data_IF_462494344143
#
_entry.id   IF_462494344143
#
_cell.length_a   1.000
_cell.length_b   1.000
_cell.length_c   1.000
_cell.angle_alpha   90.00
_cell.angle_beta   90.00
_cell.angle_gamma   90.00
#
_symmetry.space_group_name_H-M   'P 1'
#
loop_
_entity.id
_entity.type
_entity.pdbx_description
1 polymer ?
#
# COMPACT_ATOMS: atom_id res chain seq x y z
N UNK A 1 5.45 3.26 -15.23
CA UNK A 1 5.04 3.77 -13.70
C UNK A 1 3.64 4.55 -14.47
N UNK A 2 2.85 4.84 -15.23
CA UNK A 2 2.12 5.10 -15.96
C UNK A 2 0.51 4.11 -15.08
N UNK A 3 1.02 2.46 -15.38
CA UNK A 3 0.22 1.94 -14.85
C UNK A 3 0.09 1.58 -13.24
N UNK A 4 0.84 1.68 -12.53
CA UNK A 4 0.80 2.14 -11.01
C UNK A 4 0.36 3.50 -10.19
N UNK A 5 -0.30 4.12 -11.02
CA UNK A 5 -1.07 5.70 -10.69
C UNK A 5 -2.05 4.73 -10.94
N UNK A 6 -2.58 4.26 -12.18
CA UNK A 6 -4.04 3.99 -12.32
C UNK A 6 -4.55 2.74 -11.56
N UNK A 7 -3.98 1.91 -11.56
CA UNK A 7 -4.30 0.76 -10.49
C UNK A 7 -4.40 1.42 -9.22
N UNK A 8 -3.10 2.43 -8.46
CA UNK A 8 -4.06 2.99 -7.05
C UNK A 8 -5.18 3.72 -7.38
N UNK A 9 -5.03 4.33 -8.81
CA UNK A 9 -6.63 5.39 -8.60
C UNK A 9 -7.93 4.50 -9.09
N UNK A 10 -8.01 3.36 -9.17
CA UNK A 10 -9.13 2.40 -9.32
C UNK A 10 -9.30 1.89 -8.19
N UNK A 11 -8.60 1.95 -7.07
CA UNK A 11 -8.81 1.43 -5.49
C UNK A 11 -9.52 2.00 -5.00
N UNK A 12 -9.41 3.65 -5.26
CA UNK A 12 -8.80 4.99 -4.35
C UNK A 12 -10.64 6.04 -4.86
N UNK A 13 -11.52 5.73 -5.89
CA UNK A 13 -12.71 6.17 -5.92
C UNK A 13 -13.63 6.44 -4.48
N UNK A 14 -13.82 8.20 -4.69
CA UNK A 14 -14.79 8.37 -3.17
C UNK A 14 -15.79 7.34 -3.32
N UNK A 15 -16.27 6.22 -3.89
CA UNK A 15 -17.48 5.26 -4.17
C UNK A 15 -17.14 4.33 -2.54
N UNK A 16 -15.92 4.21 -2.06
CA UNK A 16 -15.43 3.84 -0.85
C UNK A 16 -15.76 3.98 0.25
N UNK A 17 -15.46 5.44 0.52
CA UNK A 17 -15.78 5.41 1.69
C UNK A 17 -17.13 5.99 2.16
N UNK A 18 -17.71 5.86 1.38
CA UNK A 18 -19.70 6.00 1.58
C UNK A 18 -19.25 4.30 2.26
N UNK A 19 -18.99 3.33 1.84
CA UNK A 19 -19.79 2.65 2.95
C UNK A 19 -19.35 2.24 3.98
N UNK A 20 -18.53 2.67 4.59
CA UNK A 20 -18.21 2.42 5.89
C UNK A 20 -18.22 3.97 6.94
N UNK A 21 -18.30 4.96 6.49
CA UNK A 21 -19.16 6.28 6.64
C UNK A 21 -20.78 6.04 6.93
N UNK A 22 -21.04 5.68 6.14
CA UNK A 22 -22.50 5.26 6.17
C UNK A 22 -23.26 4.42 7.15
N UNK A 23 -22.56 3.50 7.11
CA UNK A 23 -22.72 2.52 8.41
C UNK A 23 -22.86 2.96 9.54
N UNK A 24 -21.98 3.96 9.95
CA UNK A 24 -20.99 4.63 11.15
C UNK A 24 -22.43 6.06 11.70
N UNK A 25 -22.48 6.55 10.50
CA UNK A 25 -23.30 7.55 10.47
C UNK A 25 -25.19 7.39 10.65
N UNK A 26 -25.38 5.85 9.89
CA UNK A 26 -26.70 5.44 9.90
C UNK A 26 -27.30 4.25 11.34
N UNK A 27 -25.69 4.08 11.77
CA UNK A 27 -26.00 3.41 13.26
C UNK A 27 -26.14 4.71 13.93
N UNK A 28 -25.16 5.64 13.85
CA UNK A 28 -25.74 6.97 14.60
C UNK A 28 -27.00 7.57 14.70
N UNK A 29 -27.67 7.84 13.24
CA UNK A 29 -28.91 7.55 13.38
C UNK A 29 -29.72 7.43 13.81
N UNK A 30 -29.76 6.10 13.58
CA UNK A 30 -30.86 4.98 14.21
C UNK A 30 -30.38 5.07 15.81
N UNK A 31 -29.38 5.20 16.65
CA UNK A 31 -29.17 5.32 18.26
C UNK A 31 -30.05 6.98 18.24
N UNK A 32 -30.31 7.85 17.61
CA UNK A 32 -30.85 8.73 17.64
C UNK A 32 -32.45 9.25 17.67
N UNK A 33 -32.58 8.09 16.79
CA UNK A 33 -34.18 8.16 16.46
C UNK A 33 -35.04 7.32 16.81
N UNK A 34 -34.20 5.96 17.90
CA UNK A 34 -34.80 4.81 18.39
C UNK A 34 -35.23 4.92 19.98
N UNK A 35 -36.30 4.66 20.02
CA UNK A 35 -36.37 4.75 21.62
C UNK A 35 -35.79 3.21 22.51
N UNK A 36 -35.94 2.23 21.91
CA UNK A 36 -35.80 1.19 22.00
C UNK A 36 -33.99 0.80 21.84
N UNK A 37 -33.22 0.81 22.65
CA UNK A 37 -31.93 0.17 22.41
C UNK A 37 -31.78 -1.23 21.76
N UNK A 38 -32.59 -1.99 21.98
CA UNK A 38 -32.73 -3.81 21.56
C UNK A 38 -33.42 -3.88 20.92
N UNK A 39 -34.04 -2.70 19.90
CA UNK A 39 -34.37 -2.81 18.47
C UNK A 39 -33.19 -2.45 17.10
N UNK A 40 -32.51 -2.01 17.72
CA UNK A 40 -31.31 -1.57 16.37
C UNK A 40 -30.47 -2.32 15.82
N UNK A 41 -31.48 -3.66 15.36
CA UNK A 41 -30.34 -4.59 14.69
C UNK A 41 -30.39 -4.38 13.44
N UNK A 42 -29.00 -4.66 12.55
CA UNK A 42 -28.87 -5.02 11.31
C UNK A 42 -28.83 -6.34 10.33
N UNK A 43 -29.49 -6.50 9.44
CA UNK A 43 -29.21 -7.80 8.61
C UNK A 43 -27.79 -8.12 8.83
N UNK A 44 -27.52 -9.20 8.68
CA UNK A 44 -25.71 -9.77 8.48
C UNK A 44 -25.71 -9.57 7.21
N UNK A 45 -25.90 -9.28 6.19
CA UNK A 45 -26.12 -9.52 4.58
C UNK A 45 -25.77 -8.09 3.98
N UNK A 46 -26.25 -6.98 4.96
CA UNK A 46 -25.74 -5.81 5.04
C UNK A 46 -24.47 -5.43 5.17
N UNK A 47 -24.53 -5.59 6.36
CA UNK A 47 -23.03 -5.67 7.17
C UNK A 47 -22.07 -6.22 6.19
N UNK A 48 -22.27 -7.41 5.95
CA UNK A 48 -21.61 -8.73 4.41
C UNK A 48 -20.85 -7.36 3.42
N UNK A 49 -21.82 -7.14 3.03
CA UNK A 49 -21.84 -6.55 1.63
C UNK A 49 -20.91 -5.14 1.30
N UNK A 50 -20.88 -4.70 2.86
CA UNK A 50 -20.35 -3.83 3.08
C UNK A 50 -19.00 -3.50 3.23
N UNK A 51 -18.60 -4.76 3.83
CA UNK A 51 -17.35 -5.30 4.60
C UNK A 51 -16.38 -5.89 3.86
N UNK A 52 -16.64 -6.68 2.70
CA UNK A 52 -15.92 -7.81 1.83
C UNK A 52 -15.93 -6.57 0.99
N UNK A 53 -16.04 -5.53 0.29
CA UNK A 53 -14.62 -4.99 -0.55
C UNK A 53 -13.71 -3.90 0.45
N UNK A 54 -14.07 -3.43 1.72
CA UNK A 54 -12.76 -3.29 2.32
C UNK A 54 -11.71 -4.28 2.69
N UNK A 55 -12.61 -5.39 3.10
CA UNK A 55 -11.65 -7.01 3.35
C UNK A 55 -10.27 -7.12 2.42
N UNK A 56 -11.22 -7.01 1.00
CA UNK A 56 -10.55 -7.93 -0.32
C UNK A 56 -9.55 -6.97 -0.66
N UNK A 57 -9.93 -5.24 -0.21
CA UNK A 57 -8.88 -4.49 -0.63
C UNK A 57 -7.50 -4.14 0.09
N UNK A 58 -7.66 -4.49 1.43
CA UNK A 58 -6.29 -4.85 2.72
C UNK A 58 -5.69 -5.81 2.22
N UNK A 59 -6.14 -6.79 1.85
CA UNK A 59 -5.30 -8.15 1.37
C UNK A 59 -4.86 -7.85 -0.16
N UNK A 60 -5.42 -7.41 -0.97
CA UNK A 60 -4.98 -7.08 -2.21
C UNK A 60 -3.93 -5.87 -2.16
N UNK A 61 -3.92 -4.84 -1.07
CA UNK A 61 -2.65 -4.22 -0.69
C UNK A 61 -1.52 -5.11 -0.48
N UNK A 62 -1.51 -6.08 0.48
CA UNK A 62 -0.54 -6.99 0.88
C UNK A 62 -0.16 -7.65 -0.06
N UNK A 63 -0.31 -8.27 -0.96
CA UNK A 63 -0.23 -9.18 -2.10
C UNK A 63 0.09 -8.17 -2.87
N UNK A 64 -0.22 -7.14 -3.30
CA UNK A 64 0.68 -5.75 -4.10
C UNK A 64 1.92 -5.73 -4.17
N UNK A 65 2.38 -5.21 -2.33
CA UNK A 65 3.62 -5.31 -2.01
C UNK A 65 4.34 -6.36 -2.42
N UNK A 66 3.75 -7.39 -2.52
CA UNK A 66 4.88 -8.51 -2.28
C UNK A 66 5.33 -8.67 -3.61
N UNK A 67 4.36 -8.66 -5.26
CA UNK A 67 4.48 -8.33 -6.28
C UNK A 67 5.54 -7.12 -6.69
N UNK A 68 5.24 -5.72 -6.35
CA UNK A 68 6.00 -5.29 -6.32
C UNK A 68 7.49 -5.58 -6.17
N UNK A 69 7.67 -6.13 -5.06
CA UNK A 69 8.88 -6.08 -4.83
C UNK A 69 9.84 -7.60 -4.96
N UNK A 70 8.42 -8.23 -5.71
CA UNK A 70 9.17 -9.38 -6.73
C UNK A 70 9.40 -9.28 -8.03
N UNK A 71 8.76 -7.88 -8.62
CA UNK A 71 9.19 -7.02 -10.19
C UNK A 71 9.94 -6.76 -9.56
N UNK A 72 10.82 -6.05 -9.40
CA UNK A 72 11.83 -4.91 -8.61
C UNK A 72 12.92 -6.01 -8.11
N UNK A 73 12.55 -7.06 -7.79
CA UNK A 73 14.07 -8.11 -7.53
C UNK A 73 14.28 -8.89 -9.08
N UNK A 74 13.18 -9.37 -9.65
CA UNK A 74 13.68 -9.93 -11.30
C UNK A 74 13.32 -8.80 -12.06
N UNK A 75 13.71 -7.54 -11.73
CA UNK A 75 14.24 -6.27 -12.71
C UNK A 75 15.60 -6.50 -12.61
N UNK A 76 16.14 -6.53 -11.26
CA UNK A 76 17.69 -5.96 -11.06
C UNK A 76 18.09 -7.47 -11.16
N UNK A 77 18.17 -8.68 -10.99
CA UNK A 77 18.54 -9.92 -10.85
C UNK A 77 19.08 -10.47 -12.53
N UNK A 78 17.75 -9.91 -13.46
CA UNK A 78 17.63 -10.21 -14.95
C UNK A 78 17.88 -9.22 -15.80
N UNK A 79 18.21 -8.27 -15.30
CA UNK A 79 18.68 -6.84 -16.09
C UNK A 79 18.32 -6.90 -17.63
N UNK A 80 19.20 -7.83 -17.75
CA UNK A 80 19.20 -8.03 -19.83
C UNK A 80 18.06 -8.64 -20.69
N UNK A 81 17.11 -9.60 -19.89
CA UNK A 81 16.44 -10.27 -20.61
C UNK A 81 14.77 -9.68 -20.46
N UNK A 82 14.69 -8.70 -19.12
CA UNK A 82 13.63 -7.90 -18.65
C UNK A 82 12.63 -7.33 -19.81
N UNK A 83 13.90 -6.52 -20.26
CA UNK A 83 13.25 -5.24 -21.18
C UNK A 83 12.38 -6.09 -22.54
N UNK A 84 12.51 -7.79 -22.73
CA UNK A 84 11.85 -8.26 -24.00
C UNK A 84 10.17 -8.33 -22.99
N UNK A 85 10.39 -8.58 -21.57
CA UNK A 85 9.14 -9.57 -21.26
C UNK A 85 7.76 -8.17 -20.84
N UNK A 86 8.00 -7.04 -20.97
CA UNK A 86 7.69 -6.09 -21.04
C UNK A 86 6.56 -5.68 -19.81
N UNK A 87 5.51 -4.68 -19.73
CA UNK A 87 4.25 -4.57 -18.97
C UNK A 87 3.64 -6.18 -18.39
N UNK A 88 3.72 -6.84 -19.14
CA UNK A 88 2.89 -8.24 -18.96
C UNK A 88 3.02 -8.63 -17.64
N UNK A 89 4.35 -8.90 -16.99
CA UNK A 89 4.60 -9.30 -16.09
C UNK A 89 4.38 -8.51 -14.89
N UNK A 90 4.21 -7.16 -14.55
CA UNK A 90 2.71 -6.82 -13.83
C UNK A 90 1.50 -6.60 -13.70
N UNK A 91 1.12 -6.73 -15.27
CA UNK A 91 -0.46 -6.85 -15.08
C UNK A 91 -0.93 -8.40 -14.69
N UNK A 92 -0.05 -8.98 -14.36
CA UNK A 92 -0.38 -10.87 -14.54
C UNK A 92 -0.42 -10.92 -12.98
N UNK A 93 0.84 -9.86 -12.56
CA UNK A 93 0.75 -9.96 -10.65
C UNK A 93 0.03 -9.00 -9.80
N UNK A 94 -0.62 -7.98 -10.50
CA UNK A 94 -1.56 -7.26 -10.24
C UNK A 94 -3.04 -8.37 -10.05
N UNK A 95 -3.30 -9.35 -11.83
CA UNK A 95 -4.47 -9.64 -11.62
C UNK A 95 -4.56 -10.86 -10.09
N UNK A 96 -3.33 -11.50 -10.37
CA UNK A 96 -2.97 -12.78 -9.23
C UNK A 96 -3.54 -12.13 -8.37
N UNK A 97 -2.76 -11.17 -7.60
CA UNK A 97 -3.11 -10.57 -6.27
C UNK A 97 -4.57 -10.32 -5.98
N UNK A 98 -5.34 -9.85 -7.13
CA UNK A 98 -6.84 -9.59 -6.48
C UNK A 98 -7.78 -10.74 -6.65
N UNK A 99 -6.92 -11.98 -7.31
CA UNK A 99 -7.84 -12.92 -7.33
C UNK A 99 -7.76 -13.60 -6.03
N UNK A 100 -6.66 -13.71 -5.56
CA UNK A 100 -5.82 -14.17 -4.54
C UNK A 100 -6.78 -13.60 -3.08
N UNK A 101 -6.74 -12.45 -3.68
CA UNK A 101 -7.60 -11.62 -1.92
C UNK A 101 -9.40 -11.79 -1.58
N UNK A 102 -9.68 -11.95 -3.16
CA UNK A 102 -10.99 -12.36 -3.39
C UNK A 102 -11.37 -13.86 -2.63
N UNK A 103 -10.10 -14.60 -2.93
CA UNK A 103 -10.80 -16.23 -2.69
C UNK A 103 -10.35 -16.43 -1.31
N UNK A 104 -9.11 -15.37 -0.45
CA UNK A 104 -9.34 -15.29 0.68
C UNK A 104 -9.98 -15.14 1.64
N UNK A 105 -10.48 -13.68 1.36
CA UNK A 105 -11.66 -13.04 2.11
C UNK A 105 -13.28 -14.21 1.74
N UNK A 106 -13.56 -14.45 0.92
CA UNK A 106 -14.88 -15.66 0.72
C UNK A 106 -14.26 -16.85 1.85
N UNK A 107 -13.20 -17.43 1.49
CA UNK A 107 -12.84 -18.35 2.23
C UNK A 107 -12.84 -17.86 4.29
N UNK A 108 -13.01 -16.79 4.48
CA UNK A 108 -12.71 -16.23 5.43
C UNK A 108 -14.18 -16.56 6.37
N UNK A 109 -15.40 -15.89 5.15
CA UNK A 109 -16.40 -15.99 5.45
C UNK A 109 -17.53 -16.92 5.20
N UNK A 110 -16.65 -18.05 5.04
CA UNK A 110 -17.28 -19.42 4.23
C UNK A 110 -18.18 -19.95 5.11
N UNK A 111 -19.52 -19.77 5.92
CA UNK A 111 -20.10 -20.50 6.94
C UNK A 111 -20.48 -19.24 8.07
N UNK A 112 -21.09 -17.94 7.42
CA UNK A 112 -21.57 -17.33 8.16
C UNK A 112 -23.67 -17.79 7.48
N UNK A 113 -24.10 -17.70 8.53
CA UNK A 113 -25.74 -17.76 8.26
C UNK A 113 -26.26 -16.62 8.51
N UNK A 114 -27.11 -16.08 6.96
CA UNK A 114 -26.92 -14.71 6.74
C UNK A 114 -28.32 -14.25 7.39
N UNK A 115 -28.68 -15.53 7.94
CA UNK A 115 -30.63 -14.93 8.79
C UNK A 115 -30.45 -14.57 10.20
N UNK A 116 -29.34 -14.81 10.47
CA UNK A 116 -28.71 -13.65 11.83
C UNK A 116 -28.89 -12.14 12.16
N UNK A 117 -29.39 -11.68 12.97
CA UNK A 117 -29.58 -10.53 12.97
C UNK A 117 -28.36 -10.41 13.88
N UNK A 118 -27.79 -8.62 13.63
CA UNK A 118 -26.62 -8.68 15.11
C UNK A 118 -26.68 -6.92 15.37
N UNK A 119 -26.53 -6.75 16.56
CA UNK A 119 -26.84 -5.51 17.27
C UNK A 119 -26.00 -4.51 17.42
N UNK A 120 -24.47 -4.97 16.77
CA UNK A 120 -23.97 -4.10 15.69
C UNK A 120 -23.00 -5.03 14.67
N UNK A 121 -22.85 -4.07 14.17
CA UNK A 121 -22.26 -4.71 12.79
C UNK A 121 -20.64 -4.61 13.30
N UNK A 122 -20.27 -6.48 13.78
CA UNK A 122 -18.83 -6.13 13.49
C UNK A 122 -18.59 -7.52 12.91
N UNK A 123 -17.40 -7.45 12.65
CA UNK A 123 -17.13 -8.69 11.51
C UNK A 123 -16.50 -10.17 12.17
N UNK A 124 -16.56 -9.70 13.54
CA UNK A 124 -16.08 -10.66 14.45
C UNK A 124 -17.24 -11.98 14.87
N UNK A 125 -17.92 -12.63 14.27
CA UNK A 125 -18.99 -13.39 14.87
C UNK A 125 -17.77 -14.32 15.22
N UNK A 126 -18.21 -15.59 16.41
CA UNK A 126 -17.46 -16.63 16.90
C UNK A 126 -17.06 -17.16 15.49
N UNK A 127 -17.82 -17.90 14.89
CA UNK A 127 -17.92 -18.42 14.01
C UNK A 127 -16.68 -17.74 12.80
N UNK A 128 -16.29 -16.76 12.91
CA UNK A 128 -15.44 -16.33 11.56
C UNK A 128 -13.79 -15.68 12.30
N UNK A 129 -14.50 -15.44 13.94
CA UNK A 129 -12.78 -14.47 14.38
C UNK A 129 -11.63 -15.34 14.54
N UNK A 130 -11.44 -17.21 14.35
CA UNK A 130 -10.13 -18.03 14.49
C UNK A 130 -10.13 -18.01 12.78
N UNK A 131 -10.78 -17.96 11.89
CA UNK A 131 -10.42 -17.58 10.53
C UNK A 131 -9.72 -15.88 10.27
N UNK A 132 -10.41 -15.56 10.72
CA UNK A 132 -9.65 -13.85 10.54
C UNK A 132 -8.54 -13.75 11.23
N UNK A 133 -8.25 -13.94 12.34
CA UNK A 133 -6.91 -14.54 13.42
C UNK A 133 -5.83 -15.12 12.63
N UNK A 134 -6.60 -16.14 11.81
CA UNK A 134 -5.13 -16.79 11.20
C UNK A 134 -4.86 -15.90 9.70
N UNK A 135 -5.72 -15.42 9.33
CA UNK A 135 -5.62 -14.51 7.94
C UNK A 135 -4.57 -13.67 8.22
N UNK A 136 -4.86 -12.49 9.41
CA UNK A 136 -4.37 -11.43 9.82
C UNK A 136 -2.51 -12.26 10.52
N UNK A 137 -2.76 -13.06 11.27
CA UNK A 137 -1.22 -13.86 11.29
C UNK A 137 -0.47 -14.15 10.13
N UNK A 138 -0.99 -15.02 8.97
CA UNK A 138 -0.33 -15.03 7.99
C UNK A 138 0.02 -13.61 6.98
N UNK A 139 -0.91 -12.32 7.36
CA UNK A 139 -0.42 -11.22 6.58
C UNK A 139 0.35 -10.94 7.12
N UNK A 140 0.72 -11.16 8.47
CA UNK A 140 1.60 -10.21 9.11
C UNK A 140 3.25 -10.61 8.84
N UNK A 141 3.00 -12.32 8.67
CA UNK A 141 4.13 -13.02 7.70
C UNK A 141 4.72 -12.53 6.82
N UNK A 142 3.73 -12.47 6.07
CA UNK A 142 3.85 -11.98 4.56
C UNK A 142 4.46 -10.57 4.49
N UNK A 143 3.88 -9.54 5.23
CA UNK A 143 4.50 -8.25 4.98
C UNK A 143 6.08 -8.47 5.98
N UNK A 144 6.07 -9.18 7.11
CA UNK A 144 7.66 -9.17 7.61
C UNK A 144 8.30 -9.84 6.64
N UNK A 145 8.33 -10.53 5.48
CA UNK A 145 9.08 -11.08 4.62
C UNK A 145 9.29 -10.16 3.32
N UNK A 146 7.79 -9.22 3.38
CA UNK A 146 8.12 -7.80 2.38
C UNK A 146 9.28 -7.15 2.19
N UNK A 147 9.14 -6.66 3.93
CA UNK A 147 9.82 -6.07 4.56
C UNK A 147 11.69 -6.36 4.37
N UNK A 148 11.80 -7.61 4.18
CA UNK A 148 12.84 -8.65 4.64
C UNK A 148 13.35 -8.44 2.83
N UNK A 149 12.71 -8.31 2.00
CA UNK A 149 12.95 -8.35 0.21
C UNK A 149 13.50 -6.60 0.08
N UNK A 150 12.62 -5.98 0.67
CA UNK A 150 12.81 -4.60 0.76
C UNK A 150 14.18 -3.79 0.94
N UNK A 151 14.54 -4.79 2.71
CA UNK A 151 16.12 -4.36 2.91
C UNK A 151 16.72 -4.99 1.67
N UNK A 152 16.29 -6.14 1.27
CA UNK A 152 17.73 -6.87 0.67
C UNK A 152 18.15 -5.97 -0.49
N UNK A 153 16.70 -5.52 -1.08
CA UNK A 153 16.77 -4.80 -2.69
C UNK A 153 17.54 -3.39 -2.04
N UNK A 154 17.01 -2.67 -1.18
CA UNK A 154 18.09 -1.79 -0.47
C UNK A 154 19.32 -2.13 -0.26
N UNK A 155 19.69 -2.75 0.09
CA UNK A 155 21.13 -3.16 0.37
C UNK A 155 21.82 -3.72 -1.18
N UNK A 156 21.27 -4.47 -1.80
CA UNK A 156 21.87 -4.66 -3.16
C UNK A 156 21.63 -3.45 -4.42
N UNK A 157 20.96 -2.61 -4.21
CA UNK A 157 20.64 -0.97 -4.69
C UNK A 157 22.38 -0.20 -4.13
N UNK A 158 22.14 -0.04 -2.61
CA UNK A 158 23.34 0.72 -2.20
C UNK A 158 24.78 0.43 -2.58
N UNK A 159 24.86 -1.28 -2.64
CA UNK A 159 26.05 -1.99 -3.03
C UNK A 159 26.25 -1.68 -4.85
N UNK A 160 25.46 -1.83 -5.76
CA UNK A 160 25.08 -1.14 -7.46
C UNK A 160 25.94 0.09 -7.04
N UNK A 161 25.39 1.03 -6.55
CA UNK A 161 25.43 2.35 -6.37
C UNK A 161 26.86 2.81 -6.05
N UNK A 162 27.24 2.05 -5.81
CA UNK A 162 29.31 2.05 -5.18
C UNK A 162 29.69 1.46 -5.76
N UNK A 163 29.73 0.66 -6.40
CA UNK A 163 30.89 -0.19 -7.84
C UNK A 163 30.04 0.54 -8.83
N UNK A 164 29.74 2.04 -9.07
CA UNK A 164 29.54 2.24 -11.02
C UNK A 164 30.99 2.18 -11.52
N UNK A 165 29.47 0.96 -12.73
CA UNK A 165 30.06 1.33 -14.20
C UNK A 165 29.23 2.24 -15.00
N UNK A 166 29.62 2.54 -15.29
CA UNK A 166 29.25 3.89 -16.63
C UNK A 166 28.45 3.50 -17.43
N UNK A 167 26.80 2.38 -16.95
CA UNK A 167 26.03 2.00 -18.04
C UNK A 167 24.85 2.71 -17.54
N UNK A 168 23.86 3.78 -18.64
CA UNK A 168 22.89 4.38 -18.47
C UNK A 168 21.33 3.77 -18.14
N UNK A 169 21.81 1.87 -18.61
CA UNK A 169 20.59 0.90 -18.24
C UNK A 169 20.76 0.81 -16.22
N UNK A 170 21.92 0.32 -16.30
CA UNK A 170 21.93 0.04 -14.70
C UNK A 170 21.72 1.26 -13.56
N UNK A 171 22.02 2.35 -14.60
CA UNK A 171 21.98 3.58 -13.64
C UNK A 171 20.49 4.00 -13.37
N UNK A 172 19.89 3.46 -14.70
CA UNK A 172 18.09 4.26 -14.45
C UNK A 172 17.78 3.34 -13.27
N UNK A 173 17.56 1.71 -13.56
CA UNK A 173 17.32 0.97 -12.59
C UNK A 173 16.97 0.79 -11.76
N UNK A 174 18.57 1.50 -11.02
CA UNK A 174 18.91 1.43 -9.76
C UNK A 174 18.11 2.75 -8.99
N UNK A 175 17.91 3.95 -9.70
CA UNK A 175 17.68 5.07 -9.75
C UNK A 175 15.69 4.64 -9.25
N UNK A 176 15.52 3.76 -10.03
CA UNK A 176 13.56 3.70 -10.18
C UNK A 176 13.32 2.72 -8.91
N UNK A 177 14.34 2.00 -8.34
CA UNK A 177 14.26 0.49 -7.63
C UNK A 177 13.81 1.92 -6.07
N UNK A 178 15.11 3.27 -6.27
CA UNK A 178 15.45 3.73 -5.06
C UNK A 178 14.40 4.78 -4.90
N UNK A 179 13.30 4.91 -5.84
CA UNK A 179 12.29 5.94 -5.33
C UNK A 179 10.92 5.03 -4.82
N UNK A 180 10.77 3.66 -5.69
CA UNK A 180 9.66 2.75 -5.35
C UNK A 180 10.29 2.32 -3.65
N UNK A 181 11.29 1.82 -3.55
CA UNK A 181 11.65 1.28 -2.31
C UNK A 181 11.22 2.60 -0.99
N UNK A 182 11.20 3.73 -1.49
CA UNK A 182 10.88 5.05 -0.12
C UNK A 182 9.35 5.24 -0.34
N UNK A 183 8.55 4.52 -1.50
CA UNK A 183 7.62 5.03 -1.64
C UNK A 183 6.56 3.22 -0.88
N UNK A 184 7.44 1.99 -1.15
CA UNK A 184 6.52 1.23 -0.44
C UNK A 184 6.75 0.73 1.22
N UNK A 185 8.18 1.14 1.33
CA UNK A 185 8.82 0.67 3.25
C UNK A 185 7.67 1.65 4.13
N UNK A 186 6.86 2.88 3.95
CA UNK A 186 6.55 3.28 5.00
C UNK A 186 5.07 2.85 4.80
N UNK A 187 4.66 2.06 4.02
CA UNK A 187 3.46 1.96 3.40
C UNK A 187 3.24 0.02 4.24
N UNK A 188 3.94 -0.66 3.76
CA UNK A 188 4.23 -1.67 4.39
C UNK A 188 5.08 -1.86 5.80
N UNK A 189 5.82 -1.01 6.22
CA UNK A 189 5.72 -0.63 7.68
C UNK A 189 4.11 -0.21 8.47
N UNK A 190 3.62 0.68 7.98
CA UNK A 190 2.31 0.55 9.06
C UNK A 190 1.41 -0.64 8.83
N UNK A 191 1.80 -0.98 7.91
CA UNK A 191 0.79 -2.47 7.96
C UNK A 191 1.24 -3.27 8.82
N UNK A 192 2.52 -3.60 8.81
CA UNK A 192 3.22 -4.66 9.79
C UNK A 192 2.56 -4.24 11.18
N UNK A 193 2.97 -2.69 11.12
CA UNK A 193 2.61 -2.83 12.69
C UNK A 193 1.17 -2.58 13.50
N UNK A 194 0.26 -2.40 11.86
CA UNK A 194 -1.16 -2.26 12.23
C UNK A 194 -1.39 -4.17 12.48
N UNK A 195 -1.15 -4.78 12.05
CA UNK A 195 -1.70 -6.44 11.88
C UNK A 195 -0.74 -7.01 13.27
N UNK A 196 0.95 -6.54 13.59
CA UNK A 196 1.44 -6.73 14.39
C UNK A 196 0.80 -6.71 15.82
N UNK A 197 0.33 -5.26 16.42
CA UNK A 197 -0.79 -5.12 16.98
C UNK A 197 -2.03 -5.93 17.23
N UNK A 198 -2.65 -6.33 16.49
CA UNK A 198 -4.05 -7.22 16.24
C UNK A 198 -3.65 -8.41 16.24
N UNK A 199 -2.65 -9.03 16.20
CA UNK A 199 -2.37 -10.34 16.23
C UNK A 199 -1.67 -10.92 17.67
N UNK A 200 -0.90 -9.77 17.85
CA UNK A 200 -0.32 -9.85 19.58
C UNK A 200 -1.61 -9.34 20.47
N UNK A 201 -2.72 -8.54 20.20
CA UNK A 201 -3.76 -8.18 21.44
C UNK A 201 -4.29 -9.65 21.52
N UNK A 202 -4.49 -10.29 20.08
CA UNK A 202 -5.54 -11.23 19.48
C UNK A 202 -4.56 -12.45 20.36
N UNK A 203 -3.55 -12.61 20.70
CA UNK A 203 -2.48 -13.71 21.45
C UNK A 203 -2.75 -13.68 22.39
N UNK A 204 -2.38 -12.56 23.26
CA UNK A 204 -2.72 -12.42 24.72
C UNK A 204 -4.50 -12.34 25.42
N UNK A 205 -5.40 -12.25 24.41
CA UNK A 205 -6.61 -12.51 24.82
C UNK A 205 -7.06 -13.94 24.76
N UNK A 206 -6.24 -14.19 23.67
CA UNK A 206 -6.73 -15.70 23.91
C UNK A 206 -5.99 -16.89 24.68
N UNK A 207 -4.83 -16.30 25.46
CA UNK A 207 -3.85 -17.03 26.63
C UNK A 207 -4.57 -17.00 27.83
N UNK A 208 -5.43 -15.52 27.94
CA UNK A 208 -6.15 -15.43 29.35
C UNK A 208 -7.77 -15.74 28.88
N UNK A 209 -7.98 -16.00 27.90
CA UNK A 209 -9.41 -16.46 27.67
C UNK A 209 -10.53 -16.85 29.16
N UNK A 210 -9.68 -17.90 30.12
CA UNK A 210 -10.78 -18.54 31.02
C UNK A 210 -10.69 -17.41 32.18
N UNK A 211 -10.02 -16.14 31.99
CA UNK A 211 -9.86 -15.46 33.14
C UNK A 211 -10.90 -14.20 32.73
N UNK A 212 -11.23 -14.46 31.83
CA UNK A 212 -12.66 -13.28 30.99
C UNK A 212 -13.80 -13.74 30.80
N UNK A 213 -14.69 -13.08 31.09
CA UNK A 213 -16.13 -12.58 30.91
C UNK A 213 -16.15 -12.82 29.55
N UNK A 214 -17.09 -13.71 28.65
CA UNK A 214 -17.77 -13.55 27.65
C UNK A 214 -17.90 -11.79 27.10
N UNK A 215 -18.36 -11.63 27.88
CA UNK A 215 -18.95 -9.93 27.41
C UNK A 215 -17.54 -9.31 27.27
N UNK A 216 -16.46 -9.25 27.99
CA UNK A 216 -15.67 -8.54 28.52
C UNK A 216 -14.41 -9.33 27.38
N UNK A 217 -14.34 -10.33 27.10
CA UNK A 217 -13.79 -10.98 25.67
C UNK A 217 -13.71 -10.03 24.81
N UNK A 218 -15.43 -10.10 24.13
CA UNK A 218 -16.12 -9.75 22.87
C UNK A 218 -15.49 -8.14 23.04
N UNK A 219 -15.87 -7.62 23.67
CA UNK A 219 -15.59 -5.82 23.71
C UNK A 219 -14.25 -5.61 23.64
N UNK A 220 -13.03 -6.40 24.28
CA UNK A 220 -11.25 -6.39 23.92
C UNK A 220 -11.25 -6.62 22.73
N UNK A 221 -12.18 -7.72 21.77
CA UNK A 221 -12.17 -8.25 20.55
C UNK A 221 -12.02 -6.82 19.47
N UNK A 222 -13.71 -6.43 19.64
CA UNK A 222 -14.14 -5.22 19.14
C UNK A 222 -13.39 -4.06 18.93
N UNK A 223 -13.23 -3.72 20.46
CA UNK A 223 -12.25 -2.65 20.11
C UNK A 223 -10.64 -2.54 19.52
N UNK A 224 -9.81 -3.65 20.10
CA UNK A 224 -8.58 -4.27 19.24
C UNK A 224 -8.63 -4.11 17.31
N UNK A 225 -10.15 -4.24 17.03
CA UNK A 225 -10.55 -4.64 15.68
C UNK A 225 -10.26 -3.44 14.66
N UNK A 226 -9.18 -4.13 13.80
CA UNK A 226 -8.21 -3.18 13.57
C UNK A 226 -8.64 -2.19 11.96
N UNK A 227 -9.36 -2.87 11.20
CA UNK A 227 -9.85 -2.34 10.16
C UNK A 227 -10.47 -1.05 9.60
N UNK A 228 -11.38 -0.53 10.92
CA UNK A 228 -11.81 0.86 11.04
C UNK A 228 -10.43 1.57 11.15
N UNK A 229 -9.65 1.68 11.79
CA UNK A 229 -7.92 2.31 11.97
C UNK A 229 -7.07 2.30 11.05
N UNK A 230 -7.11 0.76 10.08
CA UNK A 230 -6.61 0.87 9.07
C UNK A 230 -7.14 2.18 7.69
N UNK A 231 -8.42 1.60 7.82
CA UNK A 231 -9.49 2.73 6.64
C UNK A 231 -9.58 4.03 6.81
N UNK A 232 -8.92 4.28 7.79
CA UNK A 232 -8.92 6.26 8.14
C UNK A 232 -7.30 6.46 7.60
N UNK A 233 -6.46 5.60 8.53
CA UNK A 233 -5.36 5.94 8.50
C UNK A 233 -4.37 6.01 7.25
N UNK A 234 -4.47 4.92 6.48
CA UNK A 234 -4.13 4.28 5.18
C UNK A 234 -4.23 5.53 4.03
N UNK A 235 -5.49 6.29 3.95
CA UNK A 235 -5.64 7.30 2.89
C UNK A 235 -4.74 8.32 3.58
N UNK A 236 -4.45 9.03 4.91
CA UNK A 236 -3.60 10.07 5.41
C UNK A 236 -2.39 9.34 4.57
N UNK A 237 -1.77 8.63 4.72
CA UNK A 237 -0.53 8.08 4.45
C UNK A 237 -0.17 7.91 2.79
N UNK A 238 -0.82 7.43 1.87
CA UNK A 238 -1.22 7.35 0.74
C UNK A 238 -0.87 9.08 0.26
N UNK A 239 -1.71 10.13 0.80
CA UNK A 239 -1.87 11.28 0.24
C UNK A 239 -0.57 11.61 1.11
N UNK A 240 -0.29 11.71 1.85
CA UNK A 240 1.17 11.96 2.39
C UNK A 240 2.49 11.78 1.03
N UNK A 241 2.83 10.28 1.25
CA UNK A 241 3.60 9.52 -0.10
C UNK A 241 2.94 10.32 -1.58
N UNK A 242 2.06 10.18 -1.87
CA UNK A 242 1.86 10.74 -3.50
C UNK A 242 2.28 12.27 -3.16
N UNK A 243 2.22 13.20 -2.47
CA UNK A 243 2.15 14.59 -2.16
C UNK A 243 3.94 14.57 -2.30
N UNK A 244 4.54 13.91 -1.87
CA UNK A 244 6.02 13.94 -1.33
C UNK A 244 6.68 13.40 -2.69
N UNK A 245 5.93 12.63 -3.34
CA UNK A 245 6.57 11.61 -4.73
C UNK A 245 6.43 13.39 -5.45
N UNK A 246 5.36 13.44 -5.73
CA UNK A 246 4.76 14.91 -6.42
C UNK A 246 6.07 16.14 -6.38
N UNK A 247 6.46 16.43 -5.21
CA UNK A 247 7.29 17.05 -4.65
C UNK A 247 8.43 17.15 -5.03
N UNK A 248 9.13 16.07 -5.36
CA UNK A 248 10.55 15.55 -5.18
C UNK A 248 10.83 15.42 -7.20
N UNK A 249 9.45 15.13 -7.58
CA UNK A 249 9.69 15.22 -9.02
C UNK A 249 9.78 16.86 -9.71
N UNK A 250 9.02 17.41 -9.06
CA UNK A 250 8.82 19.01 -9.24
C UNK A 250 10.20 19.58 -8.64
N UNK A 251 10.85 19.20 -7.79
CA UNK A 251 12.11 19.63 -7.37
C UNK A 251 12.84 19.22 -8.53
N UNK A 252 13.32 17.97 -8.66
CA UNK A 252 14.10 17.51 -9.93
C UNK A 252 14.16 18.31 -11.15
N UNK A 253 12.64 18.46 -11.80
CA UNK A 253 12.16 18.74 -12.88
C UNK A 253 13.08 20.47 -12.54
N UNK A 254 12.40 21.35 -12.03
CA UNK A 254 13.63 22.74 -11.61
C UNK A 254 14.92 22.30 -11.61
N UNK A 255 15.78 21.38 -10.86
CA UNK A 255 16.60 21.18 -11.26
C UNK A 255 17.92 21.07 -12.95
N UNK A 256 16.73 20.48 -13.24
CA UNK A 256 16.88 20.34 -14.51
C UNK A 256 16.38 21.17 -15.61
N UNK A 257 15.87 21.93 -15.03
CA UNK A 257 15.89 23.18 -15.82
C UNK A 257 16.79 24.42 -15.76
N UNK A 258 16.62 24.40 -14.43
CA UNK A 258 17.99 25.04 -14.07
C UNK A 258 19.70 25.00 -14.78
N UNK A 259 19.58 23.45 -14.67
CA UNK A 259 20.94 23.04 -15.51
C UNK A 259 20.89 23.56 -16.83
N UNK A 260 19.80 23.19 -17.94
CA UNK A 260 19.81 23.49 -19.25
C UNK A 260 19.80 24.65 -19.60
N UNK A 261 19.35 26.01 -18.26
CA UNK A 261 19.85 27.11 -18.48
C UNK A 261 20.44 27.96 -18.53
N UNK A 262 21.75 27.34 -17.60
CA UNK A 262 22.83 27.64 -17.28
C UNK A 262 23.75 27.04 -18.27
N UNK A 263 23.37 25.70 -18.65
CA UNK A 263 23.98 25.22 -20.29
C UNK A 263 23.89 25.90 -20.83
N UNK A 264 23.02 26.76 -21.44
CA UNK A 264 22.35 27.43 -22.66
C UNK A 264 23.43 28.75 -22.71
N UNK A 265 23.39 29.04 -21.33
CA UNK A 265 24.07 30.62 -20.75
C UNK A 265 25.56 30.34 -21.35
N UNK A 266 25.94 29.00 -20.43
CA UNK A 266 27.22 28.78 -21.13
C UNK A 266 27.88 28.40 -22.22
N UNK A 267 27.31 27.84 -23.47
CA UNK A 267 27.08 27.96 -25.13
C UNK A 267 26.74 28.86 -25.37
N UNK A 268 26.33 29.85 -25.56
CA UNK A 268 26.29 31.17 -25.66
C UNK A 268 27.75 32.32 -24.94
N UNK A 269 27.79 31.85 -24.02
CA UNK A 269 29.14 32.53 -23.36
C UNK A 269 30.49 32.13 -24.64
N UNK A 270 30.45 31.44 -24.89
CA UNK A 270 31.56 30.41 -25.31
C UNK A 270 31.53 31.02 -26.94
N UNK A 271 30.42 30.35 -27.31
CA UNK A 271 30.05 31.04 -28.66
C UNK A 271 30.55 32.91 -29.16
N UNK A 272 30.50 33.55 -27.76
CA UNK A 272 30.28 34.41 -28.35
C UNK A 272 32.63 35.01 -27.54
N UNK A 273 33.08 34.12 -27.03
CA UNK A 273 34.65 33.96 -26.80
C UNK A 273 34.95 33.33 -28.47
N UNK A 274 34.52 32.45 -29.03
CA UNK A 274 34.81 32.03 -29.99
C UNK A 274 34.62 33.40 -31.17
N UNK A 275 34.22 33.35 -31.75
CA UNK A 275 33.85 35.02 -32.71
C UNK A 275 34.65 36.00 -32.18
N UNK A 276 35.01 36.75 -31.24
CA UNK A 276 35.98 37.49 -30.63
C UNK A 276 37.76 37.04 -30.81
N UNK A 277 38.01 35.71 -30.98
CA UNK A 277 39.01 35.08 -31.10
C UNK A 277 39.72 35.08 -32.67
N UNK A 278 38.41 34.65 -33.40
CA UNK A 278 38.86 34.67 -34.96
C UNK A 278 38.92 36.12 -35.26
N UNK A 279 39.00 36.98 -35.11
CA UNK A 279 38.68 38.63 -35.13
C UNK A 279 40.18 39.35 -35.43
N UNK A 280 41.13 38.07 -34.24
CA UNK A 280 42.91 39.04 -34.77
C UNK A 280 43.07 37.61 -34.81
N UNK A 281 43.46 37.41 -35.94
CA UNK A 281 44.59 36.43 -37.12
C UNK A 281 45.57 36.85 -36.02
N UNK A 282 46.60 35.60 -35.87
CA UNK A 282 47.72 35.88 -35.43
C UNK A 282 48.80 36.25 -36.01
N UNK A 283 49.59 37.48 -35.55
CA UNK A 283 50.41 38.02 -36.27
C UNK A 283 51.38 37.43 -36.65
N UNK A 284 51.71 36.88 -38.36
CA UNK A 284 52.61 36.70 -38.94
C UNK A 284 54.07 37.65 -39.08
#
# INVERSE_FOLDING_TARGET
MTLTQNSTNLCYNPIFHLPTRSVQSLHLFRYLTTPDPCSISFPSAFCFSMRFPANVCMISFAALQVSMVMERAIATWKGAQYESYDSRIGYTFTIASVIISIAATAWVMKGEDFTLQYPYCSSATPSTAQRLRLLCFVLCGVDIATIGGITALSVVNHIATKHRTFDLRSSYQLHENAQIIKLILPLTLFQTITYAIFSSTSATVATFRDSFSYVAYRTIFASTYIIPYYTMVSPVILWFIIRQSRLMRRAKLKMLKTRLSNSLEKDVYFHAYTEMWKKFPPRK
#
